data_IF_327067336912
#
_entry.id   IF_327067336912
#
_cell.length_a   1.000
_cell.length_b   1.000
_cell.length_c   1.000
_cell.angle_alpha   90.00
_cell.angle_beta   90.00
_cell.angle_gamma   90.00
#
_symmetry.space_group_name_H-M   'P 1'
#
loop_
_entity.id
_entity.type
_entity.pdbx_description
1 polymer ?
#
# COMPACT_ATOMS: atom_id res chain seq x y z
N UNK A 1 -6.45 -14.24 15.54
CA UNK A 1 -5.03 -14.76 14.56
C UNK A 1 -6.02 -14.53 13.38
N UNK A 2 -6.61 -15.14 12.92
CA UNK A 2 -7.46 -15.04 11.52
C UNK A 2 -7.82 -13.73 11.56
N UNK A 3 -8.23 -12.97 12.59
CA UNK A 3 -8.85 -11.31 12.60
C UNK A 3 -7.95 -10.31 12.35
N UNK A 4 -6.64 -10.43 12.65
CA UNK A 4 -5.41 -10.00 12.83
C UNK A 4 -5.47 -10.17 10.95
N UNK A 5 -5.11 -11.42 10.52
CA UNK A 5 -4.50 -11.90 9.14
C UNK A 5 -5.89 -10.93 8.19
N UNK A 6 -7.02 -11.10 8.65
CA UNK A 6 -8.29 -10.30 7.63
C UNK A 6 -7.78 -8.72 7.51
N UNK A 7 -7.68 -8.17 8.91
CA UNK A 7 -7.51 -6.75 8.77
C UNK A 7 -6.14 -6.41 8.20
N UNK A 8 -5.49 -6.43 8.29
CA UNK A 8 -4.15 -7.01 7.54
C UNK A 8 -4.36 -6.57 5.97
N UNK A 9 -5.46 -8.42 5.49
CA UNK A 9 -5.43 -7.93 4.18
C UNK A 9 -6.54 -6.94 3.70
N UNK A 10 -7.05 -6.55 4.66
CA UNK A 10 -8.58 -5.30 4.25
C UNK A 10 -7.64 -3.78 4.16
N UNK A 11 -6.37 -3.75 5.08
CA UNK A 11 -5.96 -2.80 5.17
C UNK A 11 -4.99 -2.74 3.24
N UNK A 12 -4.33 -3.61 3.21
CA UNK A 12 -3.63 -3.65 1.78
C UNK A 12 -4.70 -3.61 0.68
N UNK A 13 -5.84 -4.22 0.59
CA UNK A 13 -6.69 -4.09 0.03
C UNK A 13 -7.06 -2.41 -0.88
N UNK A 14 -7.35 -1.82 0.99
CA UNK A 14 -7.58 -0.04 1.00
C UNK A 14 -6.65 0.67 0.34
N UNK A 15 -5.39 0.22 0.60
CA UNK A 15 -4.13 1.14 0.12
C UNK A 15 -4.13 1.11 -1.51
N UNK A 16 -4.33 -0.66 -1.93
CA UNK A 16 -4.64 -0.51 -3.37
C UNK A 16 -5.26 0.37 -4.64
N UNK A 17 -6.35 -0.01 -3.65
CA UNK A 17 -7.61 1.26 -3.82
C UNK A 17 -7.51 2.80 -4.03
N UNK A 18 -6.60 3.21 -3.09
CA UNK A 18 -6.50 4.58 -3.12
C UNK A 18 -4.93 4.78 -4.09
N UNK A 19 -4.34 4.15 -4.25
CA UNK A 19 -3.18 4.31 -5.08
C UNK A 19 -4.07 4.20 -6.77
N UNK A 20 -5.04 3.50 -7.12
CA UNK A 20 -5.41 2.81 -8.35
C UNK A 20 -6.64 4.24 -8.28
N UNK A 21 -6.79 4.39 -7.57
CA UNK A 21 -8.28 5.52 -7.80
C UNK A 21 -7.36 6.74 -8.10
N UNK A 22 -6.84 7.07 -7.44
CA UNK A 22 -5.98 8.41 -7.31
C UNK A 22 -4.74 8.44 -8.74
N UNK A 23 -4.68 7.35 -9.50
CA UNK A 23 -3.80 7.00 -10.56
C UNK A 23 -2.57 7.40 -10.92
N UNK A 24 -1.61 8.27 -9.91
CA UNK A 24 -0.52 8.83 -9.95
C UNK A 24 0.34 8.50 -8.35
N UNK A 25 1.24 8.96 -8.19
CA UNK A 25 1.50 8.95 -7.52
C UNK A 25 1.49 9.88 -5.74
N UNK A 26 0.69 9.23 -4.76
CA UNK A 26 0.21 9.26 -3.32
C UNK A 26 1.14 9.46 -2.34
N UNK A 27 1.59 10.49 -1.47
CA UNK A 27 2.19 10.84 -0.60
C UNK A 27 1.68 9.84 0.60
N UNK A 28 2.66 9.37 1.48
CA UNK A 28 2.55 8.06 2.19
C UNK A 28 1.96 8.92 3.19
N UNK A 29 2.02 9.66 4.02
CA UNK A 29 0.92 10.75 5.08
C UNK A 29 -0.60 10.75 4.24
N UNK A 30 -1.06 11.22 3.12
CA UNK A 30 -2.19 11.06 2.80
C UNK A 30 -2.74 9.74 3.09
N UNK A 31 -1.92 8.77 2.38
CA UNK A 31 -2.38 7.55 2.57
C UNK A 31 -2.78 6.76 4.37
N UNK A 32 -1.84 7.16 5.26
CA UNK A 32 -1.83 7.17 6.54
C UNK A 32 -3.15 7.37 7.20
N UNK A 33 -2.92 8.49 6.27
CA UNK A 33 -4.57 9.30 7.10
C UNK A 33 -5.51 8.67 6.58
N UNK A 34 -5.87 8.32 5.62
CA UNK A 34 -7.03 7.93 5.03
C UNK A 34 -7.28 6.32 5.96
N UNK A 35 -6.13 5.86 5.81
CA UNK A 35 -6.46 4.40 7.02
C UNK A 35 -6.16 4.61 8.49
N UNK A 36 -5.95 5.71 8.80
CA UNK A 36 -5.98 6.15 10.23
C UNK A 36 -4.60 5.30 11.00
N UNK A 37 -3.70 5.34 10.42
CA UNK A 37 -2.55 4.63 10.51
C UNK A 37 -1.60 5.69 10.94
N UNK A 38 -0.57 5.10 11.60
CA UNK A 38 0.66 6.22 11.61
C UNK A 38 1.59 5.72 10.33
N UNK A 39 2.38 7.08 10.08
CA UNK A 39 3.14 6.98 8.75
C UNK A 39 4.07 5.46 8.85
N UNK A 40 4.76 5.17 9.98
CA UNK A 40 5.72 4.76 10.11
C UNK A 40 5.22 3.07 9.60
N UNK A 41 3.91 2.64 10.40
CA UNK A 41 2.97 1.41 9.90
C UNK A 41 2.43 1.56 8.39
N UNK A 42 2.26 2.54 8.10
CA UNK A 42 2.32 2.53 6.48
C UNK A 42 3.03 2.40 5.94
N UNK A 43 4.29 2.95 5.78
CA UNK A 43 5.36 2.10 5.16
C UNK A 43 5.72 1.06 5.65
N UNK A 44 5.41 1.00 6.50
CA UNK A 44 5.86 -0.91 6.73
C UNK A 44 5.14 -1.74 5.88
N UNK A 45 3.24 -1.20 6.16
CA UNK A 45 2.50 -2.44 5.22
C UNK A 45 2.99 -1.62 3.51
N UNK A 46 3.56 -0.71 3.31
CA UNK A 46 3.75 -0.62 2.08
C UNK A 46 4.61 -1.49 1.17
N UNK A 47 5.97 -1.48 1.98
CA UNK A 47 7.16 -2.41 1.88
C UNK A 47 6.33 -3.99 1.83
N UNK A 48 5.84 -4.44 2.86
CA UNK A 48 5.08 -5.53 2.76
C UNK A 48 4.53 -5.95 1.48
N UNK A 49 3.55 -4.87 0.87
CA UNK A 49 2.69 -5.03 -0.20
C UNK A 49 3.76 -5.17 -1.32
N UNK A 50 4.65 -4.26 -1.20
CA UNK A 50 5.66 -4.36 -2.98
C UNK A 50 6.30 -5.64 -2.81
N UNK A 51 7.10 -6.27 -1.45
CA UNK A 51 7.76 -7.25 -1.81
C UNK A 51 6.99 -8.71 -1.97
N UNK A 52 5.49 -8.41 -1.62
CA UNK A 52 4.50 -9.30 -2.10
C UNK A 52 4.42 -9.57 -3.61
N UNK A 53 3.90 -8.46 -4.00
CA UNK A 53 3.44 -8.23 -5.34
C UNK A 53 4.82 -8.70 -6.52
N UNK A 54 5.75 -8.41 -5.77
CA UNK A 54 7.39 -8.98 -6.46
C UNK A 54 7.41 -10.20 -6.63
N UNK A 55 6.73 -11.33 -5.68
CA UNK A 55 6.73 -12.54 -5.35
C UNK A 55 5.84 -13.30 -6.21
N UNK A 56 4.66 -12.60 -6.06
CA UNK A 56 3.61 -13.14 -7.07
C UNK A 56 4.24 -12.73 -8.32
N UNK A 57 4.35 -12.01 -8.96
CA UNK A 57 4.72 -11.62 -10.40
C UNK A 57 3.54 -10.96 -10.94
N UNK A 58 2.97 -10.26 -10.08
CA UNK A 58 1.63 -9.86 -10.23
C UNK A 58 1.98 -8.76 -11.75
N UNK A 59 1.00 -8.34 -12.39
CA UNK A 59 0.74 -7.23 -13.71
C UNK A 59 1.60 -5.94 -13.39
N UNK A 60 1.16 -5.82 -12.11
CA UNK A 60 1.58 -4.22 -11.50
C UNK A 60 2.18 -4.43 -10.68
N UNK A 61 3.00 -3.53 -9.86
CA UNK A 61 3.89 -3.19 -8.89
C UNK A 61 3.67 -1.63 -8.20
N UNK A 62 4.12 -1.85 -6.98
CA UNK A 62 3.78 -0.12 -6.52
C UNK A 62 5.32 0.22 -6.09
N UNK A 63 6.00 0.80 -6.75
CA UNK A 63 6.72 1.92 -6.62
C UNK A 63 7.22 3.37 -6.00
N UNK A 64 8.34 3.25 -4.94
CA UNK A 64 8.30 4.17 -3.95
C UNK A 64 9.67 5.43 -4.83
N UNK A 65 8.55 6.53 -4.67
CA UNK A 65 9.19 7.52 -4.82
C UNK A 65 9.52 8.50 -3.52
N UNK A 66 10.05 9.22 -3.44
CA UNK A 66 10.32 10.18 -2.62
C UNK A 66 8.97 10.91 -1.57
N UNK A 67 9.08 9.85 0.02
CA UNK A 67 7.83 9.46 0.42
C UNK A 67 6.49 9.68 0.08
N UNK A 68 6.42 8.92 -1.56
CA UNK A 68 5.14 8.69 -2.12
C UNK A 68 5.29 7.57 -2.59
N UNK A 69 4.02 7.18 -3.04
CA UNK A 69 3.76 5.79 -3.39
C UNK A 69 3.18 5.33 -4.74
N UNK A 70 3.15 4.54 -5.96
CA UNK A 70 2.35 4.57 -6.92
C UNK A 70 2.21 3.67 -7.65
N UNK A 71 1.42 3.46 -8.38
CA UNK A 71 0.83 1.91 -8.99
C UNK A 71 1.19 1.86 -10.25
N UNK A 72 2.05 0.80 -10.88
CA UNK A 72 2.60 1.06 -12.43
C UNK A 72 2.47 0.08 -12.47
N UNK A 73 2.10 -0.21 -13.89
CA UNK A 73 2.07 -1.74 -14.57
C UNK A 73 2.95 -1.80 -15.61
#
# INVERSE_FOLDING_TARGET
MRSTSQKTRQMKAAVEAILFAMGGSVEVEKIAAALEMKVESTEELLADMMEQYKKEDRGIQIVELEQAYQLCT
#
